data_IF_569187043416
#
_entry.id   IF_569187043416
#
_cell.length_a   1.000
_cell.length_b   1.000
_cell.length_c   1.000
_cell.angle_alpha   90.00
_cell.angle_beta   90.00
_cell.angle_gamma   90.00
#
_symmetry.space_group_name_H-M   'P 1'
#
loop_
_entity.id
_entity.type
_entity.pdbx_description
1 polymer ?
#
# COMPACT_ATOMS: atom_id res chain seq x y z
N UNK A 1 -10.13 48.68 10.31
CA UNK A 1 -10.45 48.49 11.73
C UNK A 1 -8.94 49.88 12.36
N UNK A 2 -9.55 50.69 13.35
CA UNK A 2 -8.45 51.77 13.85
C UNK A 2 -7.61 50.67 14.78
N UNK A 3 -6.23 50.78 15.23
CA UNK A 3 -6.13 49.84 16.33
C UNK A 3 -6.52 51.04 17.46
N UNK A 4 -6.83 50.15 18.84
CA UNK A 4 -7.11 50.64 20.18
C UNK A 4 -6.91 52.10 19.99
N UNK A 5 -5.35 51.85 20.75
CA UNK A 5 -4.68 52.96 21.13
C UNK A 5 -4.91 54.28 20.30
N UNK A 6 -4.85 54.10 19.70
CA UNK A 6 -5.13 54.92 18.19
C UNK A 6 -6.72 55.88 18.74
N UNK A 7 -7.62 55.37 18.91
CA UNK A 7 -8.84 56.12 19.13
C UNK A 7 -9.06 56.72 20.32
N UNK A 8 -7.63 56.56 21.56
CA UNK A 8 -7.47 57.45 22.59
C UNK A 8 -7.36 57.84 22.43
N UNK A 9 -5.72 58.13 22.11
CA UNK A 9 -4.89 59.11 22.45
C UNK A 9 -3.48 59.03 21.39
N UNK A 10 -2.72 59.46 20.54
CA UNK A 10 -1.45 59.43 19.99
C UNK A 10 -0.44 59.35 20.58
N UNK A 11 -0.58 60.23 21.89
CA UNK A 11 0.39 60.40 22.61
C UNK A 11 0.84 58.92 23.79
N UNK A 12 0.00 57.90 23.38
CA UNK A 12 0.34 56.83 23.99
C UNK A 12 1.35 55.92 23.25
N UNK A 13 1.77 56.28 21.79
CA UNK A 13 2.97 56.39 20.72
C UNK A 13 3.92 57.02 20.89
N UNK A 14 3.27 58.27 20.48
CA UNK A 14 4.06 59.52 19.52
C UNK A 14 4.40 60.45 21.14
N UNK A 15 5.02 61.78 20.67
CA UNK A 15 5.74 62.34 21.67
C UNK A 15 5.40 63.73 20.48
N UNK A 16 4.69 64.58 21.38
CA UNK A 16 4.06 66.17 20.34
C UNK A 16 5.37 66.57 20.59
N UNK A 17 6.25 67.40 19.47
CA UNK A 17 7.49 68.25 19.40
C UNK A 17 7.30 69.48 18.85
N UNK A 18 6.33 69.95 18.58
CA UNK A 18 5.36 70.79 17.63
C UNK A 18 3.58 70.80 17.54
N UNK A 19 3.20 72.20 17.11
CA UNK A 19 1.49 72.11 16.31
C UNK A 19 1.53 70.59 15.34
N UNK A 20 0.86 70.10 15.76
CA UNK A 20 0.48 68.91 14.87
C UNK A 20 1.64 67.96 14.35
N UNK A 21 3.59 68.14 15.19
CA UNK A 21 3.89 67.25 14.94
C UNK A 21 4.24 66.12 15.88
N UNK A 22 4.45 64.97 15.87
CA UNK A 22 4.94 64.22 16.82
C UNK A 22 6.02 63.30 16.44
N UNK A 23 6.84 63.06 17.13
CA UNK A 23 8.22 61.92 16.77
C UNK A 23 7.60 60.66 17.45
N UNK A 24 8.32 59.53 17.10
CA UNK A 24 8.17 57.91 17.88
C UNK A 24 8.66 58.35 19.33
N UNK A 25 7.95 57.61 20.10
CA UNK A 25 8.33 57.16 21.53
C UNK A 25 9.25 55.66 21.28
N UNK A 26 10.36 56.09 21.75
CA UNK A 26 11.17 54.75 21.21
C UNK A 26 10.82 53.13 20.56
N UNK A 27 11.32 53.90 19.35
CA UNK A 27 10.72 52.94 18.38
C UNK A 27 10.79 51.01 18.60
N UNK A 28 11.33 50.19 19.66
CA UNK A 28 11.88 49.34 19.70
C UNK A 28 10.83 48.65 20.74
N UNK A 29 10.45 49.25 21.96
CA UNK A 29 10.01 49.03 23.10
C UNK A 29 7.87 49.41 23.08
N UNK A 30 7.67 50.08 22.27
CA UNK A 30 6.52 50.71 21.97
C UNK A 30 5.02 49.51 22.05
N UNK A 31 5.30 48.54 20.85
CA UNK A 31 4.67 47.51 20.68
C UNK A 31 4.60 46.39 21.87
N UNK A 32 6.14 45.98 22.19
CA UNK A 32 5.69 44.50 23.45
C UNK A 32 5.37 45.35 24.70
N UNK A 33 5.01 46.66 25.01
CA UNK A 33 4.97 46.84 26.11
C UNK A 33 3.30 46.93 26.08
N UNK A 34 2.56 46.59 25.20
CA UNK A 34 0.83 45.92 25.27
C UNK A 34 1.21 44.45 25.04
N UNK A 35 2.18 44.08 23.37
CA UNK A 35 2.09 42.96 23.46
C UNK A 35 3.15 41.77 23.34
N UNK A 36 3.06 42.03 25.32
CA UNK A 36 4.26 40.51 25.40
C UNK A 36 4.47 39.33 25.18
N UNK A 37 3.24 38.60 24.91
CA UNK A 37 3.37 37.33 24.86
C UNK A 37 4.23 37.07 23.10
N UNK A 38 4.16 37.70 22.39
CA UNK A 38 4.44 37.39 20.60
C UNK A 38 5.91 37.14 20.97
N UNK A 39 7.03 36.92 21.72
CA UNK A 39 8.07 36.55 21.82
C UNK A 39 8.15 34.66 22.46
N UNK A 40 7.15 34.20 22.89
CA UNK A 40 7.42 33.42 24.24
C UNK A 40 8.02 31.85 23.85
N UNK A 41 7.74 31.77 22.66
CA UNK A 41 8.24 30.70 21.78
C UNK A 41 9.84 30.23 21.87
N UNK A 42 10.41 29.00 22.03
CA UNK A 42 12.13 28.85 21.75
C UNK A 42 12.20 29.19 19.85
N UNK A 43 11.13 29.22 19.18
CA UNK A 43 11.66 29.60 17.66
C UNK A 43 10.90 30.83 17.54
N UNK A 44 11.65 31.89 17.41
CA UNK A 44 11.34 33.27 17.15
C UNK A 44 11.08 34.03 15.49
N UNK A 45 10.49 33.99 14.87
CA UNK A 45 10.27 34.60 13.20
C UNK A 45 11.58 35.63 13.49
N UNK A 46 12.70 36.01 12.44
CA UNK A 46 13.72 36.87 11.95
C UNK A 46 13.19 38.34 12.37
N UNK A 47 11.90 38.54 11.84
CA UNK A 47 11.32 39.88 11.98
C UNK A 47 10.85 40.20 13.18
N UNK A 48 10.80 39.34 13.97
CA UNK A 48 10.32 39.65 15.61
C UNK A 48 11.68 39.68 16.34
N UNK A 49 12.49 39.11 15.71
CA UNK A 49 14.14 39.64 16.28
C UNK A 49 14.42 41.16 16.34
N UNK A 50 14.28 41.77 15.07
CA UNK A 50 14.50 43.14 14.81
C UNK A 50 13.53 44.09 15.86
N UNK A 51 12.41 43.66 16.01
CA UNK A 51 11.37 44.11 17.04
C UNK A 51 10.28 45.18 15.61
N UNK A 52 10.39 44.76 14.08
CA UNK A 52 10.28 45.43 12.96
C UNK A 52 8.74 44.95 12.77
N UNK A 53 7.78 45.15 14.00
CA UNK A 53 6.43 44.90 13.78
C UNK A 53 5.52 45.37 12.60
N UNK A 54 5.84 46.63 11.80
CA UNK A 54 5.46 47.49 10.91
C UNK A 54 5.85 47.04 9.72
N UNK A 55 7.24 45.84 9.51
CA UNK A 55 7.32 45.43 8.52
C UNK A 55 5.31 44.67 8.07
N UNK A 56 4.77 44.01 8.83
CA UNK A 56 3.52 43.63 8.61
C UNK A 56 2.74 44.06 8.77
N UNK A 57 2.72 45.05 9.93
CA UNK A 57 1.07 45.44 10.36
C UNK A 57 1.48 47.32 10.33
N UNK A 58 -0.13 47.83 9.93
CA UNK A 58 0.35 49.34 10.25
C UNK A 58 -0.84 49.52 11.62
N UNK A 59 0.23 49.83 12.56
CA UNK A 59 0.15 50.60 13.96
C UNK A 59 -0.88 51.24 14.32
N UNK A 60 -1.68 51.73 13.03
CA UNK A 60 -2.41 53.11 13.11
C UNK A 60 -4.33 52.59 12.43
N UNK A 61 -4.33 51.16 11.87
CA UNK A 61 -5.02 50.50 11.49
C UNK A 61 -5.61 50.10 10.14
N UNK A 62 -5.83 48.90 9.72
CA UNK A 62 -6.37 48.52 8.63
C UNK A 62 -7.74 47.65 8.02
N UNK A 63 -7.33 46.76 7.49
CA UNK A 63 -8.67 46.04 6.59
C UNK A 63 -8.97 44.65 7.67
N UNK A 64 -8.35 44.68 7.98
CA UNK A 64 -8.02 43.50 9.23
C UNK A 64 -8.17 43.79 10.53
N UNK A 65 -8.51 42.11 11.57
CA UNK A 65 -8.58 42.64 13.12
C UNK A 65 -6.88 42.34 13.39
N UNK A 66 -5.99 41.74 12.24
CA UNK A 66 -4.48 41.96 13.45
C UNK A 66 -3.78 43.14 12.53
N UNK A 67 -4.72 44.20 11.64
CA UNK A 67 -3.81 45.21 11.13
C UNK A 67 -2.69 45.09 9.96
N UNK A 68 -3.35 43.88 9.69
CA UNK A 68 -1.95 43.77 8.44
C UNK A 68 -2.10 44.49 7.28
N UNK A 69 -1.04 44.98 6.49
CA UNK A 69 -1.03 45.66 5.37
C UNK A 69 -0.94 45.60 3.84
N UNK A 70 -1.23 44.14 4.27
CA UNK A 70 -2.02 43.59 3.12
C UNK A 70 -3.06 42.68 3.65
N UNK A 71 -4.21 42.41 2.57
CA UNK A 71 -5.32 42.09 2.83
C UNK A 71 -5.38 40.29 2.92
N UNK A 72 -4.60 39.90 2.15
CA UNK A 72 -3.98 38.28 2.03
C UNK A 72 -2.44 38.25 3.09
N UNK A 73 -2.47 36.95 3.20
CA UNK A 73 -1.20 36.60 4.04
C UNK A 73 -0.04 35.80 3.29
N UNK A 74 -0.15 35.45 2.37
CA UNK A 74 0.42 34.99 1.03
C UNK A 74 1.47 36.37 0.44
N UNK A 75 0.47 37.20 -0.01
CA UNK A 75 0.80 38.75 -0.57
C UNK A 75 1.82 39.33 0.70
N UNK A 76 1.90 39.40 2.00
CA UNK A 76 2.63 39.90 2.67
C UNK A 76 3.81 38.54 3.45
N UNK A 77 3.58 37.54 2.89
CA UNK A 77 4.44 37.33 3.34
C UNK A 77 5.28 36.86 2.26
N UNK A 78 5.06 36.65 1.15
CA UNK A 78 6.18 36.06 -0.17
C UNK A 78 6.63 37.76 -0.62
N UNK A 79 6.45 39.17 0.37
CA UNK A 79 7.27 40.31 0.06
C UNK A 79 9.03 39.59 0.87
N UNK A 80 8.96 38.84 1.55
CA UNK A 80 10.52 38.06 2.20
C UNK A 80 10.89 36.45 1.50
N UNK A 81 9.57 35.86 1.63
CA UNK A 81 9.76 34.12 1.61
C UNK A 81 9.40 33.90 0.15
N UNK A 82 10.18 33.02 -0.58
CA UNK A 82 9.71 32.31 -1.89
C UNK A 82 8.47 31.75 -2.25
N UNK A 83 8.20 31.90 -2.96
CA UNK A 83 6.48 31.80 -3.80
C UNK A 83 6.83 30.30 -4.25
N UNK A 84 8.00 29.43 -4.32
CA UNK A 84 8.56 28.14 -4.80
C UNK A 84 7.60 27.15 -4.06
N UNK A 85 7.36 27.20 -2.52
CA UNK A 85 6.31 26.23 -2.46
C UNK A 85 5.07 26.48 -2.71
N UNK A 86 4.39 27.07 -3.55
CA UNK A 86 3.20 27.24 -4.11
C UNK A 86 3.37 26.75 -5.81
N UNK A 87 4.57 26.50 -6.28
CA UNK A 87 4.86 26.09 -7.70
C UNK A 87 4.69 25.26 -8.33
N UNK A 88 4.53 23.75 -7.81
CA UNK A 88 3.69 22.81 -7.96
C UNK A 88 2.09 22.40 -8.74
N UNK A 89 2.12 21.17 -9.00
CA UNK A 89 1.00 21.32 -9.78
C UNK A 89 -0.51 21.14 -8.97
N UNK A 90 -0.25 20.63 -7.72
CA UNK A 90 -1.08 20.31 -6.93
C UNK A 90 -0.99 20.75 -6.19
N UNK A 91 -1.50 21.88 -5.07
CA UNK A 91 -1.32 22.83 -4.07
C UNK A 91 -2.64 22.63 -2.83
N UNK A 92 -1.35 22.32 -1.68
CA UNK A 92 -2.90 21.92 -0.54
C UNK A 92 -3.63 23.38 -0.14
N UNK A 93 -4.65 23.09 -0.24
CA UNK A 93 -5.98 23.48 0.34
C UNK A 93 -5.69 24.99 1.14
N UNK A 94 -4.89 25.13 2.69
CA UNK A 94 -4.80 26.28 2.86
C UNK A 94 -3.80 27.48 2.66
N UNK A 95 -2.81 26.62 1.85
CA UNK A 95 -1.69 27.39 0.63
C UNK A 95 -2.45 27.89 -0.88
N UNK A 96 -3.50 27.10 -1.18
CA UNK A 96 -3.56 27.66 -2.42
C UNK A 96 -4.51 28.60 -1.92
N UNK A 97 -5.66 28.84 -0.54
CA UNK A 97 -6.00 29.90 -0.38
C UNK A 97 -5.31 31.30 0.44
N UNK A 98 -3.85 31.17 0.73
CA UNK A 98 -3.32 32.15 0.85
C UNK A 98 -3.35 31.97 2.81
N UNK A 99 -3.49 31.01 3.49
CA UNK A 99 -3.73 30.96 4.24
C UNK A 99 -2.45 30.24 5.74
N UNK A 100 -1.23 30.91 4.95
CA UNK A 100 -0.08 30.67 5.31
C UNK A 100 -0.16 30.73 7.63
N UNK A 101 -0.97 31.68 8.08
CA UNK A 101 -1.11 30.86 9.51
C UNK A 101 -2.37 30.54 10.17
N UNK A 102 -3.03 29.37 9.08
CA UNK A 102 -3.31 27.74 9.70
C UNK A 102 -2.48 27.06 10.38
N UNK A 103 -1.39 26.77 9.76
CA UNK A 103 -0.45 25.92 10.23
C UNK A 103 1.10 27.01 10.78
N UNK A 104 1.12 27.86 10.83
CA UNK A 104 2.21 28.65 11.04
C UNK A 104 1.71 29.78 11.92
N UNK A 105 2.87 29.98 13.22
CA UNK A 105 2.50 31.48 14.23
C UNK A 105 3.78 32.15 13.85
N UNK A 106 3.20 33.78 12.91
CA UNK A 106 4.08 34.81 12.21
C UNK A 106 5.24 34.90 13.35
N UNK A 107 4.68 34.67 14.71
CA UNK A 107 5.54 35.53 15.69
C UNK A 107 6.79 34.80 16.26
N UNK A 108 6.20 33.62 16.97
CA UNK A 108 7.16 32.53 17.49
C UNK A 108 6.36 31.83 17.81
N UNK A 109 7.15 30.58 17.82
CA UNK A 109 6.56 28.80 17.66
C UNK A 109 7.59 28.47 19.46
N UNK A 110 6.65 27.39 19.98
CA UNK A 110 7.65 26.28 20.00
C UNK A 110 7.79 25.01 19.37
N UNK A 111 7.64 24.85 18.19
CA UNK A 111 7.68 24.12 17.19
C UNK A 111 8.82 24.48 15.93
N UNK A 112 9.26 23.91 15.61
CA UNK A 112 9.71 24.22 14.47
C UNK A 112 9.39 24.85 12.93
N UNK A 113 10.23 25.49 12.30
CA UNK A 113 9.27 26.07 11.37
C UNK A 113 8.44 26.74 11.87
N UNK A 114 8.36 27.34 13.16
CA UNK A 114 7.32 28.04 13.59
C UNK A 114 5.59 27.55 13.72
N UNK A 115 5.62 26.40 13.42
CA UNK A 115 3.95 25.15 13.17
C UNK A 115 3.52 26.02 14.66
N UNK A 116 2.11 26.01 14.78
CA UNK A 116 1.30 25.64 15.77
C UNK A 116 1.05 24.69 16.70
N UNK A 117 1.37 23.23 16.39
CA UNK A 117 1.95 22.44 17.14
C UNK A 117 2.66 21.40 16.19
N UNK A 118 3.16 20.35 16.97
CA UNK A 118 4.23 19.86 16.79
C UNK A 118 4.45 18.97 15.01
N UNK A 119 5.01 18.59 14.49
CA UNK A 119 4.60 17.88 13.13
C UNK A 119 4.03 16.90 13.01
N UNK A 120 3.86 15.95 14.15
CA UNK A 120 2.89 14.77 13.91
C UNK A 120 1.66 15.17 14.35
N UNK A 121 1.19 16.23 14.79
CA UNK A 121 -0.27 17.07 15.31
C UNK A 121 -0.83 18.14 14.37
N UNK A 122 0.41 18.63 13.83
CA UNK A 122 -0.24 19.85 12.92
C UNK A 122 -1.08 19.22 11.33
N UNK A 123 -0.79 17.87 11.27
CA UNK A 123 -1.12 17.88 9.85
C UNK A 123 -2.76 16.89 10.11
N UNK A 124 -2.95 16.45 11.70
CA UNK A 124 -4.23 15.49 12.40
C UNK A 124 -5.18 16.17 12.90
N UNK A 125 -4.96 17.64 13.32
CA UNK A 125 -6.08 18.49 13.31
C UNK A 125 -7.02 18.42 12.17
N UNK A 126 -6.81 18.42 11.16
CA UNK A 126 -7.55 18.51 9.93
C UNK A 126 -7.79 16.82 9.33
N UNK A 127 -6.96 16.24 8.98
CA UNK A 127 -7.12 15.13 8.64
C UNK A 127 -7.14 14.24 9.89
N UNK A 128 -8.33 14.49 10.36
CA UNK A 128 -8.67 13.64 11.61
C UNK A 128 -8.92 11.74 11.23
N UNK A 129 -9.06 11.90 9.85
CA UNK A 129 -9.71 10.42 9.25
C UNK A 129 -8.25 9.45 9.64
N UNK A 130 -6.72 10.49 9.13
CA UNK A 130 -5.75 9.81 9.53
C UNK A 130 -4.71 9.57 11.03
N UNK A 131 -6.10 9.85 11.73
CA UNK A 131 -5.12 9.39 13.11
C UNK A 131 -5.61 7.82 13.58
N UNK A 132 -4.38 7.23 13.30
CA UNK A 132 -4.25 5.69 13.71
C UNK A 132 -3.91 5.04 14.60
N UNK A 133 -4.29 5.93 16.20
CA UNK A 133 -3.80 5.54 17.47
C UNK A 133 -4.70 4.37 18.42
N UNK A 134 -5.50 3.76 17.09
CA UNK A 134 -6.17 2.72 17.25
C UNK A 134 -5.78 1.50 17.66
N UNK A 135 -6.05 0.94 18.76
CA UNK A 135 -6.00 -0.81 18.70
C UNK A 135 -6.17 -1.30 17.62
N UNK A 136 -4.74 -2.72 17.55
CA UNK A 136 -4.83 -3.43 16.05
C UNK A 136 -4.77 -3.23 14.77
N UNK A 137 -4.11 -1.94 14.97
CA UNK A 137 -3.99 -1.03 13.68
C UNK A 137 -2.38 -1.20 13.32
N UNK A 138 -1.85 -1.71 12.03
CA UNK A 138 -0.54 -1.46 11.49
C UNK A 138 -0.20 -0.36 11.11
N UNK A 139 0.32 0.31 11.97
CA UNK A 139 0.97 1.46 10.94
C UNK A 139 2.25 1.12 10.58
N UNK A 140 2.16 1.91 9.45
CA UNK A 140 3.47 1.46 8.35
C UNK A 140 4.44 2.57 8.98
N UNK A 141 5.72 2.05 9.18
CA UNK A 141 6.43 2.43 10.31
C UNK A 141 7.15 3.83 9.89
N UNK A 142 7.38 4.65 8.77
CA UNK A 142 7.76 6.00 8.06
C UNK A 142 6.87 7.09 8.90
N UNK A 143 5.39 5.97 9.22
CA UNK A 143 4.61 7.56 9.79
C UNK A 143 4.65 7.55 11.25
N UNK A 144 5.58 7.10 11.88
CA UNK A 144 6.49 7.03 13.17
C UNK A 144 7.32 8.49 13.33
N UNK A 145 7.36 8.73 12.09
CA UNK A 145 8.32 10.19 12.04
C UNK A 145 7.92 11.08 11.22
N UNK A 146 6.43 11.07 10.65
CA UNK A 146 5.38 11.66 10.49
C UNK A 146 5.46 11.93 9.34
N UNK A 147 4.43 13.06 8.58
CA UNK A 147 4.11 13.14 7.35
C UNK A 147 4.71 13.05 6.15
N UNK A 148 5.76 14.02 5.96
CA UNK A 148 6.28 14.60 5.04
C UNK A 148 7.70 14.12 4.61
N UNK A 149 7.58 12.87 5.39
CA UNK A 149 8.47 11.91 4.55
C UNK A 149 7.98 11.55 3.00
N UNK A 150 6.60 11.53 2.89
CA UNK A 150 6.07 11.03 1.70
C UNK A 150 5.60 12.41 0.87
N UNK A 151 4.73 13.33 2.14
CA UNK A 151 4.30 14.52 0.93
C UNK A 151 4.92 15.81 1.54
N UNK A 152 4.45 16.64 0.73
CA UNK A 152 4.84 18.02 0.61
C UNK A 152 3.89 18.64 0.89
N UNK A 153 4.00 19.29 2.28
CA UNK A 153 2.38 20.34 2.67
C UNK A 153 2.00 21.86 2.08
N UNK A 154 3.19 21.77 1.68
CA UNK A 154 2.45 23.03 0.83
C UNK A 154 2.24 22.67 -1.01
N UNK A 155 3.09 22.07 -1.66
CA UNK A 155 2.63 21.73 -2.97
C UNK A 155 3.81 20.63 -3.68
N UNK A 156 3.24 20.23 -4.82
CA UNK A 156 3.90 19.06 -5.80
C UNK A 156 3.08 19.06 -7.18
N UNK A 157 4.15 18.54 -7.60
CA UNK A 157 3.72 18.12 -9.06
C UNK A 157 2.67 16.68 -9.02
N UNK A 158 2.89 16.33 -8.30
CA UNK A 158 2.31 14.61 -7.85
C UNK A 158 0.88 15.07 -7.03
N UNK A 159 -0.08 13.89 -7.91
CA UNK A 159 -1.28 13.83 -6.61
C UNK A 159 -0.91 13.16 -5.18
N UNK A 160 -1.72 14.57 -4.33
CA UNK A 160 -2.07 13.62 -3.24
C UNK A 160 -0.85 14.67 -2.42
N UNK A 161 -0.16 15.69 -2.97
CA UNK A 161 1.03 15.96 -2.89
C UNK A 161 2.12 15.37 -2.56
N UNK A 162 2.11 14.06 -3.09
CA UNK A 162 3.88 13.56 -3.01
C UNK A 162 4.46 14.08 -3.54
N UNK A 163 5.66 13.29 -2.76
CA UNK A 163 7.53 14.02 -2.90
C UNK A 163 7.58 13.72 -4.89
N UNK A 164 7.17 12.61 -4.53
CA UNK A 164 7.34 11.66 -6.11
C UNK A 164 6.37 11.35 -6.60
N UNK A 165 6.41 10.20 -8.02
CA UNK A 165 5.15 9.26 -8.20
C UNK A 165 5.09 8.43 -7.06
N UNK A 166 3.56 7.84 -7.09
CA UNK A 166 2.98 7.08 -5.96
C UNK A 166 3.96 6.00 -6.21
N UNK A 167 4.47 5.42 -7.52
CA UNK A 167 5.23 4.09 -7.32
C UNK A 167 6.40 4.60 -6.69
N UNK A 168 7.14 5.93 -7.66
CA UNK A 168 8.32 6.26 -6.75
C UNK A 168 8.88 6.53 -5.56
N UNK A 169 7.87 7.28 -4.79
CA UNK A 169 7.99 7.24 -3.44
C UNK A 169 8.07 6.07 -2.61
N UNK A 170 7.59 4.94 -2.66
CA UNK A 170 7.76 3.67 -2.12
C UNK A 170 8.98 3.24 -2.25
N UNK A 171 9.53 3.14 -3.62
CA UNK A 171 10.61 2.84 -3.95
C UNK A 171 11.78 3.24 -3.15
N UNK A 172 11.59 4.87 -2.73
CA UNK A 172 12.99 5.24 -2.28
C UNK A 172 13.10 4.57 -1.22
N UNK A 173 12.35 3.55 -0.46
CA UNK A 173 12.95 2.53 0.77
C UNK A 173 12.73 1.15 0.26
N UNK A 174 11.99 1.08 -0.74
CA UNK A 174 11.50 -0.59 -1.12
C UNK A 174 12.57 -0.97 -2.30
N UNK A 175 13.53 0.00 -2.91
CA UNK A 175 14.35 -0.78 -3.68
C UNK A 175 14.32 -2.11 -4.05
N UNK A 176 14.72 -2.98 -3.12
CA UNK A 176 14.67 -4.48 -3.17
C UNK A 176 13.33 -5.00 -3.73
N UNK A 177 11.79 -4.32 -3.27
CA UNK A 177 10.92 -5.02 -4.75
C UNK A 177 11.05 -4.65 -5.90
N UNK A 178 11.59 -3.16 -6.61
CA UNK A 178 11.81 -3.08 -7.68
C UNK A 178 12.72 -4.13 -8.36
N UNK A 179 14.05 -4.11 -7.77
CA UNK A 179 14.91 -5.17 -8.51
C UNK A 179 14.46 -6.38 -8.44
N UNK A 180 13.59 -7.21 -7.76
CA UNK A 180 13.10 -8.50 -7.61
C UNK A 180 12.03 -8.09 -8.81
N UNK A 181 11.06 -7.21 -8.88
CA UNK A 181 9.92 -7.07 -9.76
C UNK A 181 9.97 -6.98 -11.18
N UNK A 182 11.75 -6.02 -11.83
CA UNK A 182 12.18 -5.74 -12.62
C UNK A 182 12.85 -7.26 -13.01
N UNK A 183 13.53 -8.01 -12.22
CA UNK A 183 13.86 -9.09 -12.98
C UNK A 183 13.15 -10.28 -12.89
N UNK A 184 11.84 -10.16 -12.50
CA UNK A 184 10.97 -11.73 -12.90
C UNK A 184 10.73 -11.64 -14.08
N UNK A 185 10.29 -12.88 -14.71
CA UNK A 185 10.06 -13.33 -16.15
C UNK A 185 8.44 -13.24 -16.09
N UNK A 186 8.05 -13.54 -15.24
CA UNK A 186 6.24 -13.32 -15.15
C UNK A 186 6.11 -12.66 -14.49
N UNK A 187 5.32 -11.33 -14.50
CA UNK A 187 5.44 -10.01 -13.73
C UNK A 187 3.85 -9.64 -13.28
N UNK A 188 3.05 -9.52 -12.28
CA UNK A 188 1.54 -8.92 -12.04
C UNK A 188 1.40 -7.91 -12.96
N UNK A 189 0.56 -7.56 -13.70
CA UNK A 189 -0.21 -6.38 -14.66
C UNK A 189 0.08 -4.97 -13.94
N UNK A 190 -0.57 -5.26 -12.57
CA UNK A 190 -1.08 -4.20 -12.12
C UNK A 190 -0.05 -3.20 -11.59
N UNK A 191 1.24 -4.10 -11.50
CA UNK A 191 2.79 -3.54 -11.34
C UNK A 191 2.94 -2.50 -11.82
N UNK A 192 2.32 -2.34 -13.46
CA UNK A 192 3.11 -1.47 -14.55
C UNK A 192 1.91 -0.31 -14.23
N UNK A 193 0.89 -0.21 -13.32
CA UNK A 193 0.43 1.55 -13.32
C UNK A 193 0.96 2.20 -12.35
N UNK A 194 0.54 3.33 -12.22
CA UNK A 194 1.10 4.30 -11.64
C UNK A 194 1.11 4.10 -10.22
N UNK A 195 -0.37 3.74 -9.57
CA UNK A 195 -0.99 3.44 -8.38
C UNK A 195 -0.58 1.83 -8.00
N UNK A 196 -0.11 1.26 -8.76
CA UNK A 196 0.29 0.04 -8.61
C UNK A 196 0.08 -0.97 -7.28
N UNK A 197 1.13 -0.33 -6.43
CA UNK A 197 1.12 -0.81 -5.16
C UNK A 197 0.08 -0.24 -4.24
N UNK A 198 -0.53 0.88 -4.49
CA UNK A 198 -1.63 0.91 -3.28
C UNK A 198 -2.74 0.46 -4.15
N UNK A 199 -2.95 -0.84 -5.02
CA UNK A 199 -3.92 -1.13 -5.31
C UNK A 199 -4.22 -2.29 -3.96
N UNK A 200 -3.43 -2.46 -3.83
CA UNK A 200 -2.97 -3.52 -2.88
C UNK A 200 -2.89 -3.50 -0.75
N UNK A 201 -2.36 -2.33 -1.10
CA UNK A 201 -1.43 -2.07 0.35
C UNK A 201 -2.14 -0.21 0.53
N UNK A 202 -2.55 -0.33 2.11
CA UNK A 202 -2.80 1.11 2.53
C UNK A 202 -1.06 1.78 3.27
N UNK A 203 -0.69 2.50 2.19
CA UNK A 203 0.59 3.38 2.64
C UNK A 203 0.50 4.01 3.64
N UNK A 204 -0.36 4.41 4.90
CA UNK A 204 -0.33 4.62 6.00
C UNK A 204 -0.83 3.79 7.29
N UNK A 205 -1.25 2.39 6.53
CA UNK A 205 -1.28 0.73 7.10
C UNK A 205 -2.44 0.14 7.25
N UNK A 206 -3.00 -0.30 7.91
CA UNK A 206 -4.21 -1.53 8.02
C UNK A 206 -4.53 -2.49 9.44
N UNK A 207 -5.39 -2.87 9.70
CA UNK A 207 -5.71 -4.09 10.16
C UNK A 207 -5.07 -5.25 9.42
N UNK A 208 -5.03 -5.12 8.40
CA UNK A 208 -4.28 -6.65 7.97
C UNK A 208 -2.86 -6.53 7.44
N UNK A 209 -2.18 -7.83 7.56
CA UNK A 209 -0.42 -7.60 7.58
C UNK A 209 0.04 -7.40 6.64
N UNK A 210 1.21 -6.70 6.20
CA UNK A 210 1.73 -5.75 5.14
C UNK A 210 1.29 -4.85 4.42
N UNK A 211 0.32 -4.38 5.44
CA UNK A 211 -0.98 -3.11 5.17
C UNK A 211 -1.25 -3.29 4.25
N UNK A 212 -2.33 -4.82 3.89
CA UNK A 212 -3.26 -4.82 2.89
C UNK A 212 -3.99 -4.49 3.07
N UNK A 213 -5.06 -3.88 2.17
CA UNK A 213 -6.41 -3.05 2.58
C UNK A 213 -7.48 -3.73 2.71
N UNK A 214 -7.47 -5.10 2.61
CA UNK A 214 -8.11 -6.21 2.57
C UNK A 214 -7.81 -7.57 3.36
N UNK A 215 -8.52 -8.60 3.78
CA UNK A 215 -8.11 -9.95 3.63
C UNK A 215 -7.47 -10.21 2.57
N UNK A 216 -6.46 -10.96 2.41
CA UNK A 216 -5.70 -11.79 1.16
C UNK A 216 -6.18 -12.18 0.49
N UNK A 217 -7.54 -13.12 0.81
CA UNK A 217 -8.12 -13.64 -0.04
C UNK A 217 -9.34 -13.09 -0.96
N UNK A 218 -9.79 -11.93 -0.05
CA UNK A 218 -10.76 -11.18 -0.81
C UNK A 218 -10.67 -9.96 -1.84
N UNK A 219 -8.89 -9.61 -1.01
CA UNK A 219 -8.14 -8.53 -1.94
C UNK A 219 -8.04 -9.13 -3.61
N UNK A 220 -7.50 -10.24 -3.32
CA UNK A 220 -7.10 -11.03 -5.29
C UNK A 220 -8.49 -10.85 -5.19
N UNK A 221 -9.58 -11.36 -5.02
CA UNK A 221 -10.96 -12.00 -5.60
C UNK A 221 -11.57 -11.14 -6.34
N UNK A 222 -11.49 -9.49 -5.56
CA UNK A 222 -11.88 -8.74 -6.19
C UNK A 222 -11.53 -8.23 -7.47
N UNK A 223 -10.39 -8.58 -8.01
CA UNK A 223 -9.76 -8.68 -9.46
C UNK A 223 -10.55 -9.96 -10.20
N UNK A 224 -9.90 -10.66 -9.41
CA UNK A 224 -9.76 -12.08 -9.91
C UNK A 224 -11.06 -13.19 -10.37
N UNK A 225 -12.10 -12.26 -10.49
CA UNK A 225 -13.66 -12.36 -9.87
C UNK A 225 -13.55 -12.62 -11.75
N UNK A 226 -13.29 -12.08 -12.92
CA UNK A 226 -13.83 -12.30 -14.45
C UNK A 226 -12.46 -13.75 -15.20
N UNK A 227 -13.19 -14.11 -15.49
CA UNK A 227 -12.18 -15.35 -16.40
C UNK A 227 -11.59 -14.82 -16.88
N UNK A 228 -9.98 -15.84 -16.71
CA UNK A 228 -9.11 -15.62 -17.17
C UNK A 228 -8.92 -16.64 -18.25
N UNK A 229 -8.76 -16.53 -19.51
CA UNK A 229 -8.20 -17.35 -20.87
C UNK A 229 -7.09 -18.20 -20.65
N UNK A 230 -6.81 -19.74 -20.15
CA UNK A 230 -5.70 -20.72 -20.38
C UNK A 230 -5.21 -20.63 -21.01
N UNK A 231 -3.86 -21.42 -21.12
CA UNK A 231 -3.06 -21.84 -22.27
C UNK A 231 -4.00 -22.93 -23.50
N UNK A 232 -4.56 -23.50 -22.41
CA UNK A 232 -5.57 -25.02 -23.41
C UNK A 232 -6.86 -23.87 -24.11
N UNK A 233 -6.95 -22.52 -23.96
CA UNK A 233 -7.98 -21.57 -24.38
C UNK A 233 -9.57 -21.64 -23.79
N UNK A 234 -9.48 -22.08 -22.61
CA UNK A 234 -10.20 -22.19 -21.72
C UNK A 234 -10.75 -21.38 -20.80
N UNK A 235 -11.73 -20.83 -19.98
CA UNK A 235 -11.70 -19.91 -18.97
C UNK A 235 -11.96 -20.66 -17.87
N UNK A 236 -10.75 -20.10 -17.28
CA UNK A 236 -10.97 -20.22 -15.56
C UNK A 236 -11.34 -19.21 -14.59
N UNK A 237 -12.28 -18.76 -13.89
CA UNK A 237 -13.08 -18.23 -13.23
C UNK A 237 -12.68 -18.36 -11.50
N UNK A 238 -11.12 -17.88 -11.01
CA UNK A 238 -10.89 -18.65 -9.68
C UNK A 238 -11.51 -18.23 -8.84
N UNK A 239 -12.71 -17.43 -9.24
CA UNK A 239 -13.48 -16.53 -7.44
C UNK A 239 -14.88 -17.71 -7.65
N UNK A 240 -14.81 -18.24 -9.12
CA UNK A 240 -16.25 -19.04 -9.32
C UNK A 240 -15.08 -20.62 -8.29
N UNK A 241 -14.45 -20.96 -8.98
CA UNK A 241 -13.61 -21.82 -8.40
C UNK A 241 -13.89 -22.16 -6.80
N UNK A 242 -13.10 -20.95 -6.35
CA UNK A 242 -12.76 -21.01 -4.97
C UNK A 242 -13.86 -20.92 -3.66
N UNK A 243 -15.15 -20.02 -4.77
CA UNK A 243 -16.46 -20.07 -3.98
C UNK A 243 -17.20 -21.04 -3.67
N UNK A 244 -17.41 -21.82 -5.10
CA UNK A 244 -18.53 -22.57 -5.25
C UNK A 244 -18.17 -24.47 -5.26
N UNK A 245 -16.36 -24.16 -5.61
CA UNK A 245 -16.54 -26.28 -5.00
C UNK A 245 -16.23 -26.01 -3.25
N UNK A 246 -16.84 -27.27 -2.74
CA UNK A 246 -17.30 -27.37 -1.17
C UNK A 246 -15.41 -27.49 -0.31
N UNK A 247 -14.60 -28.08 -1.42
CA UNK A 247 -13.19 -28.68 -1.18
C UNK A 247 -12.13 -27.74 -1.29
N UNK A 248 -11.46 -26.89 -0.61
CA UNK A 248 -10.92 -26.12 -0.76
C UNK A 248 -9.46 -26.79 -0.39
N UNK A 249 -8.23 -26.41 -1.46
CA UNK A 249 -7.24 -26.76 -1.24
C UNK A 249 -6.47 -25.84 0.46
N UNK A 250 -5.74 -26.64 1.29
CA UNK A 250 -5.43 -26.04 2.86
C UNK A 250 -5.08 -24.29 2.17
N UNK A 251 -3.94 -23.98 1.98
CA UNK A 251 -3.34 -22.96 1.82
C UNK A 251 -4.82 -21.78 1.47
N UNK A 252 -5.79 -22.13 0.11
CA UNK A 252 -7.06 -21.89 -0.47
C UNK A 252 -7.99 -21.33 1.15
N UNK A 253 -8.45 -22.63 1.76
CA UNK A 253 -9.16 -22.58 3.21
C UNK A 253 -8.83 -21.31 4.25
N UNK A 254 -7.18 -20.83 4.18
CA UNK A 254 -6.90 -20.10 5.31
C UNK A 254 -6.86 -18.84 4.35
N UNK A 255 -6.79 -18.48 3.14
CA UNK A 255 -7.18 -17.31 2.38
C UNK A 255 -5.97 -16.89 2.18
N UNK A 256 -4.68 -18.11 1.93
CA UNK A 256 -3.26 -17.85 1.96
C UNK A 256 -3.12 -18.32 -0.27
N UNK A 257 -3.39 -17.28 -0.57
CA UNK A 257 -2.89 -17.23 -2.02
C UNK A 257 -1.19 -17.09 -2.56
N UNK A 258 -1.11 -16.28 -1.91
CA UNK A 258 0.85 -15.77 -1.66
C UNK A 258 1.56 -17.21 -1.42
N UNK A 259 0.82 -18.15 -0.88
CA UNK A 259 1.68 -19.60 -0.02
C UNK A 259 2.16 -20.17 -1.83
N UNK A 260 1.45 -19.90 -2.80
CA UNK A 260 2.09 -20.88 -4.05
C UNK A 260 2.29 -19.68 -5.20
N UNK A 261 1.61 -18.14 -4.96
CA UNK A 261 1.74 -17.28 -5.83
C UNK A 261 2.44 -15.84 -5.21
N UNK A 262 3.78 -15.51 -6.07
CA UNK A 262 4.56 -14.27 -5.52
C UNK A 262 4.04 -13.21 -6.29
N UNK A 263 2.67 -12.13 -5.71
CA UNK A 263 1.61 -10.82 -6.23
C UNK A 263 2.81 -9.96 -6.68
N UNK A 264 3.85 -9.84 -6.78
CA UNK A 264 5.30 -8.68 -7.12
C UNK A 264 5.73 -9.23 -8.23
N UNK A 265 5.79 -10.94 -8.73
CA UNK A 265 6.38 -11.44 -9.51
C UNK A 265 7.45 -12.48 -9.58
N UNK A 266 7.63 -13.25 -10.33
CA UNK A 266 8.25 -14.42 -10.03
C UNK A 266 9.23 -14.95 -11.40
N UNK A 267 10.30 -15.67 -11.36
CA UNK A 267 10.70 -16.16 -12.59
C UNK A 267 9.51 -17.83 -13.35
N UNK A 268 9.17 -18.31 -12.21
CA UNK A 268 8.16 -19.23 -12.53
C UNK A 268 6.78 -18.85 -13.21
N UNK A 269 6.06 -19.65 -13.81
CA UNK A 269 4.84 -19.39 -14.34
C UNK A 269 4.15 -19.35 -14.00
N UNK A 270 3.01 -18.37 -14.07
CA UNK A 270 1.86 -17.46 -13.50
C UNK A 270 2.25 -17.10 -11.85
N UNK A 271 3.31 -16.49 -11.69
CA UNK A 271 4.17 -15.84 -10.71
C UNK A 271 4.09 -16.58 -9.63
N UNK A 272 4.31 -18.30 -9.84
CA UNK A 272 4.73 -18.74 -8.73
C UNK A 272 5.54 -19.01 -8.11
N UNK A 273 5.62 -19.49 -6.81
CA UNK A 273 6.57 -19.70 -5.84
C UNK A 273 7.62 -20.29 -5.69
N UNK A 274 7.36 -21.74 -6.57
CA UNK A 274 8.61 -22.41 -6.95
C UNK A 274 8.45 -22.95 -8.10
N UNK A 275 9.36 -24.06 -8.55
CA UNK A 275 8.89 -24.66 -9.95
C UNK A 275 7.55 -25.64 -9.77
N UNK A 276 7.10 -25.31 -11.27
CA UNK A 276 5.93 -26.65 -11.80
C UNK A 276 6.00 -26.02 -13.43
N UNK A 277 5.74 -27.98 -13.44
CA UNK A 277 5.51 -27.69 -15.38
C UNK A 277 4.13 -27.46 -15.71
N UNK A 278 4.30 -26.16 -16.68
CA UNK A 278 2.97 -26.35 -17.45
C UNK A 278 2.69 -27.09 -18.36
N UNK A 279 3.26 -27.75 -18.61
CA UNK A 279 3.02 -28.88 -19.49
C UNK A 279 1.88 -30.15 -18.95
N UNK A 280 0.87 -30.80 -19.88
CA UNK A 280 0.16 -31.94 -19.16
C UNK A 280 1.23 -32.93 -18.94
N UNK A 281 2.08 -33.40 -20.04
CA UNK A 281 3.35 -34.27 -19.70
C UNK A 281 4.48 -34.02 -19.54
N UNK A 282 4.89 -34.30 -18.44
CA UNK A 282 6.67 -33.91 -18.32
C UNK A 282 7.47 -35.09 -18.07
N UNK A 283 8.59 -35.26 -18.62
CA UNK A 283 9.54 -35.78 -17.69
C UNK A 283 9.72 -35.92 -16.41
N UNK A 284 9.66 -36.39 -14.92
CA UNK A 284 9.57 -36.41 -13.85
C UNK A 284 11.08 -35.79 -13.42
N UNK A 285 11.07 -34.91 -12.75
CA UNK A 285 12.53 -34.36 -12.02
C UNK A 285 12.03 -34.09 -11.04
N UNK A 286 12.01 -33.91 -9.80
CA UNK A 286 11.70 -33.69 -8.29
C UNK A 286 11.93 -32.50 -8.46
N UNK A 287 12.92 -31.32 -8.52
CA UNK A 287 12.88 -29.81 -8.98
C UNK A 287 11.95 -29.28 -9.82
N UNK A 288 11.78 -30.13 -10.75
CA UNK A 288 10.17 -29.52 -11.29
C UNK A 288 8.84 -29.53 -10.62
N UNK A 289 9.40 -29.67 -9.51
CA UNK A 289 8.09 -29.59 -8.97
C UNK A 289 7.89 -29.46 -7.05
N UNK A 290 8.80 -28.07 -7.07
CA UNK A 290 9.41 -28.12 -5.67
C UNK A 290 8.15 -27.06 -5.35
N UNK A 291 7.29 -26.52 -5.97
CA UNK A 291 5.90 -26.09 -5.62
C UNK A 291 4.99 -26.58 -4.47
N UNK A 292 4.92 -28.13 -5.20
CA UNK A 292 4.24 -28.62 -4.31
C UNK A 292 5.02 -29.31 -3.12
N UNK A 293 6.45 -29.51 -3.69
CA UNK A 293 7.11 -30.66 -2.25
C UNK A 293 7.69 -29.51 -1.49
N UNK A 294 7.45 -28.23 -1.57
CA UNK A 294 7.08 -27.17 -0.20
C UNK A 294 6.48 -27.50 1.11
N UNK A 295 5.54 -28.41 0.54
CA UNK A 295 4.55 -28.77 1.36
C UNK A 295 4.01 -30.22 1.88
N UNK A 296 4.01 -30.98 0.58
CA UNK A 296 3.83 -32.60 0.49
C UNK A 296 5.16 -33.21 0.20
N UNK A 297 4.93 -34.19 0.78
CA UNK A 297 6.39 -34.97 0.91
C UNK A 297 6.56 -35.65 -0.89
N UNK A 298 7.63 -35.48 -1.37
CA UNK A 298 8.02 -35.89 -2.06
C UNK A 298 8.59 -37.41 -2.04
N UNK A 299 8.35 -38.26 -1.47
CA UNK A 299 8.58 -39.86 -1.09
C UNK A 299 7.72 -40.39 -1.88
N UNK A 300 6.26 -39.62 -1.86
CA UNK A 300 4.69 -39.85 -2.52
C UNK A 300 5.72 -40.65 -4.13
N UNK A 301 6.06 -40.11 -4.47
CA UNK A 301 6.43 -40.44 -5.92
C UNK A 301 7.69 -40.77 -6.17
N UNK A 302 8.78 -41.23 -4.90
CA UNK A 302 10.05 -41.59 -5.10
C UNK A 302 10.23 -43.20 -5.79
N UNK A 303 9.37 -44.04 -4.76
CA UNK A 303 9.77 -45.31 -5.20
C UNK A 303 8.24 -45.64 -5.32
N UNK A 304 8.57 -46.95 -6.50
CA UNK A 304 7.79 -48.13 -7.10
C UNK A 304 6.79 -48.78 -6.54
N UNK A 305 7.40 -48.88 -5.24
CA UNK A 305 6.83 -50.10 -4.37
C UNK A 305 6.79 -49.30 -2.81
N UNK A 306 5.69 -49.41 -2.16
CA UNK A 306 5.69 -49.15 -0.75
C UNK A 306 4.29 -49.65 -0.61
N UNK A 307 3.84 -50.10 0.93
CA UNK A 307 2.71 -50.15 1.78
C UNK A 307 2.32 -48.60 2.98
N UNK A 308 3.59 -47.59 2.72
CA UNK A 308 2.66 -46.96 3.63
C UNK A 308 3.11 -45.32 3.18
N UNK A 309 3.79 -45.14 1.67
CA UNK A 309 3.95 -43.53 1.61
C UNK A 309 2.54 -43.03 0.90
N UNK A 310 1.99 -43.80 0.29
CA UNK A 310 0.13 -43.55 -0.53
C UNK A 310 -0.49 -44.36 -0.35
N UNK A 311 -1.66 -43.70 -0.08
CA UNK A 311 -2.98 -44.84 -0.41
C UNK A 311 -3.53 -44.92 -1.67
N UNK A 312 -2.90 -44.63 -2.80
CA UNK A 312 -3.19 -44.67 -4.62
C UNK A 312 -2.09 -45.72 -4.67
N UNK A 313 -2.35 -46.80 -4.49
CA UNK A 313 -1.68 -47.97 -4.47
C UNK A 313 -2.24 -49.10 -4.87
N UNK A 314 -1.79 -50.16 -5.42
CA UNK A 314 -2.41 -51.22 -5.70
C UNK A 314 -1.48 -52.56 -5.34
N UNK A 315 -1.92 -52.99 -4.02
CA UNK A 315 -0.92 -53.89 -3.20
C UNK A 315 0.36 -53.28 -2.43
N UNK A 316 1.23 -53.31 -3.12
CA UNK A 316 2.26 -52.63 -2.81
C UNK A 316 3.17 -51.74 -3.79
N UNK A 317 2.43 -51.92 -5.47
CA UNK A 317 2.86 -50.89 -6.67
C UNK A 317 2.29 -49.66 -6.17
N UNK A 318 3.27 -48.90 -6.05
CA UNK A 318 2.85 -46.80 -6.19
C UNK A 318 1.89 -46.79 -7.57
N UNK A 319 0.55 -46.02 -7.21
CA UNK A 319 0.12 -45.41 -8.71
C UNK A 319 0.20 -44.19 -8.93
N UNK A 320 1.54 -42.92 -8.04
CA UNK A 320 1.59 -41.87 -8.11
C UNK A 320 3.08 -41.77 -8.96
N UNK A 321 3.63 -43.14 -8.57
CA UNK A 321 5.29 -43.21 -9.11
C UNK A 321 4.50 -43.91 -10.84
N UNK A 322 3.79 -44.54 -10.63
CA UNK A 322 3.59 -45.64 -12.24
C UNK A 322 3.53 -44.38 -12.70
N UNK A 323 2.39 -43.06 -12.55
CA UNK A 323 1.64 -42.10 -13.55
C UNK A 323 2.95 -41.02 -13.25
N UNK A 324 3.89 -40.72 -13.09
CA UNK A 324 4.54 -39.32 -12.77
C UNK A 324 5.90 -39.31 -13.28
N UNK A 325 6.29 -40.68 -12.94
CA UNK A 325 7.87 -41.14 -13.35
C UNK A 325 8.21 -41.68 -14.89
N UNK A 326 6.84 -42.02 -15.68
CA UNK A 326 7.32 -42.55 -17.11
C UNK A 326 7.80 -41.11 -17.78
N UNK A 327 7.99 -41.72 -18.74
CA UNK A 327 8.52 -40.81 -19.93
C UNK A 327 7.81 -39.44 -20.27
N UNK A 328 6.69 -40.51 -20.36
CA UNK A 328 5.01 -39.50 -20.33
C UNK A 328 4.81 -38.99 -19.12
N UNK A 329 5.10 -38.69 -17.97
CA UNK A 329 4.67 -38.34 -16.79
C UNK A 329 3.62 -37.61 -16.99
N UNK A 330 2.49 -37.71 -15.89
CA UNK A 330 1.64 -36.56 -16.40
C UNK A 330 1.70 -36.04 -14.96
N UNK A 331 1.74 -34.40 -14.46
CA UNK A 331 1.59 -33.76 -13.92
C UNK A 331 0.48 -33.96 -12.87
N UNK A 332 0.77 -33.30 -11.60
CA UNK A 332 0.02 -33.15 -10.50
C UNK A 332 -1.27 -32.44 -11.31
N UNK A 333 -1.51 -32.02 -11.54
CA UNK A 333 -2.35 -31.17 -11.97
C UNK A 333 -3.10 -31.95 -12.93
N UNK A 334 -2.86 -32.99 -13.78
CA UNK A 334 -3.50 -33.71 -14.49
C UNK A 334 -4.93 -34.54 -13.46
N UNK A 335 -4.25 -34.80 -12.30
CA UNK A 335 -5.50 -35.51 -11.44
C UNK A 335 -6.36 -35.10 -10.80
N UNK A 336 -5.42 -33.94 -10.03
CA UNK A 336 -5.94 -32.57 -9.03
C UNK A 336 -6.15 -31.65 -9.35
N UNK A 337 -7.08 -30.99 -9.04
CA UNK A 337 -7.56 -29.71 -8.40
C UNK A 337 -6.74 -28.99 -7.92
N UNK A 338 -5.97 -27.92 -7.85
CA UNK A 338 -5.25 -27.05 -6.68
C UNK A 338 -5.46 -25.70 -5.90
N UNK A 339 -7.00 -25.65 -6.67
CA UNK A 339 -7.60 -24.42 -6.08
C UNK A 339 -8.75 -25.01 -4.97
N UNK A 340 -9.78 -25.11 -5.60
CA UNK A 340 -10.84 -25.75 -4.90
C UNK A 340 -11.77 -27.01 -5.76
N UNK A 341 -12.11 -28.03 -5.55
CA UNK A 341 -12.75 -29.34 -6.39
C UNK A 341 -13.81 -30.17 -5.53
N UNK A 342 -15.39 -30.61 -6.33
CA UNK A 342 -15.82 -31.27 -5.46
C UNK A 342 -15.77 -32.50 -5.04
N UNK A 343 -14.57 -33.43 -5.69
CA UNK A 343 -14.20 -34.43 -5.06
C UNK A 343 -13.36 -34.50 -3.85
N UNK A 344 -13.24 -35.59 -3.18
CA UNK A 344 -12.29 -36.08 -1.77
C UNK A 344 -10.77 -35.93 -2.58
N UNK A 345 -9.74 -35.52 -1.92
CA UNK A 345 -8.16 -35.12 -1.96
C UNK A 345 -7.68 -34.62 -3.60
N UNK A 346 -9.12 -33.89 -3.89
CA UNK A 346 -9.15 -32.79 -5.08
C UNK A 346 -9.08 -33.63 -6.28
N UNK A 347 -9.77 -34.29 -6.39
CA UNK A 347 -9.76 -35.50 -7.79
C UNK A 347 -10.79 -34.68 -8.53
N UNK A 348 -9.95 -34.28 -9.57
CA UNK A 348 -10.63 -33.70 -10.91
C UNK A 348 -11.59 -34.57 -11.54
N UNK A 349 -13.18 -34.43 -12.08
CA UNK A 349 -14.19 -35.41 -12.66
C UNK A 349 -13.19 -35.89 -13.98
N UNK A 350 -12.79 -34.52 -14.44
CA UNK A 350 -12.47 -34.30 -16.00
C UNK A 350 -10.89 -33.78 -15.80
N UNK A 351 -10.00 -33.41 -17.13
CA UNK A 351 -8.97 -32.81 -16.74
C UNK A 351 -8.34 -32.14 -18.08
N UNK A 352 -8.80 -30.89 -19.01
CA UNK A 352 -8.35 -30.07 -19.61
C UNK A 352 -7.05 -31.06 -20.48
N UNK A 353 -6.91 -31.29 -21.99
CA UNK A 353 -6.37 -31.66 -22.50
C UNK A 353 -6.24 -30.94 -23.86
N UNK A 354 -5.75 -29.87 -24.36
CA UNK A 354 -5.91 -29.23 -25.59
C UNK A 354 -7.06 -28.41 -25.34
N UNK A 355 -8.02 -28.90 -26.46
CA UNK A 355 -9.51 -28.70 -26.54
C UNK A 355 -10.40 -29.31 -26.45
N UNK A 356 -10.03 -30.43 -25.07
CA UNK A 356 -10.99 -31.84 -25.29
C UNK A 356 -10.73 -31.58 -23.52
N UNK A 357 -11.70 -32.01 -22.63
CA UNK A 357 -11.82 -32.59 -21.19
C UNK A 357 -11.88 -34.36 -21.40
N UNK A 358 -10.43 -34.38 -20.83
CA UNK A 358 -10.41 -35.83 -20.31
C UNK A 358 -11.08 -36.42 -19.48
N UNK A 359 -12.10 -37.95 -19.33
CA UNK A 359 -12.38 -37.84 -17.59
C UNK A 359 -11.73 -38.66 -17.16
N UNK A 360 -11.93 -38.33 -16.05
CA UNK A 360 -10.87 -39.29 -14.63
C UNK A 360 -12.10 -40.12 -14.38
N UNK A 361 -13.16 -39.85 -13.83
CA UNK A 361 -13.96 -41.15 -13.63
C UNK A 361 -13.65 -41.65 -12.14
N UNK A 362 -13.03 -41.13 -10.89
CA UNK A 362 -12.33 -41.66 -10.02
C UNK A 362 -13.54 -41.72 -8.78
N UNK A 363 -13.77 -43.05 -8.37
CA UNK A 363 -14.35 -43.74 -6.89
C UNK A 363 -13.38 -44.31 -6.24
N UNK A 364 -13.47 -43.67 -4.92
CA UNK A 364 -13.21 -44.21 -3.65
C UNK A 364 -13.55 -45.59 -2.99
N UNK A 365 -12.94 -46.57 -2.70
CA UNK A 365 -13.39 -47.42 -2.25
C UNK A 365 -12.65 -47.90 -0.45
N UNK A 366 -13.67 -48.51 -0.06
CA UNK A 366 -13.15 -48.97 1.55
C UNK A 366 -11.44 -49.07 1.42
N UNK A 367 -11.09 -50.18 0.67
CA UNK A 367 -9.55 -51.02 0.78
C UNK A 367 -9.12 -50.39 -1.13
N UNK A 368 -9.47 -49.46 -1.66
CA UNK A 368 -8.76 -48.92 -2.50
C UNK A 368 -9.51 -47.93 -3.40
N UNK A 369 -9.60 -48.12 -4.63
CA UNK A 369 -10.50 -47.32 -5.64
C UNK A 369 -10.66 -47.89 -7.19
N UNK A 370 -11.20 -47.20 -7.67
CA UNK A 370 -11.50 -47.67 -9.08
C UNK A 370 -11.76 -46.20 -10.06
N UNK A 371 -11.03 -45.97 -11.24
CA UNK A 371 -10.64 -44.93 -12.08
C UNK A 371 -11.18 -45.72 -13.72
N UNK A 372 -11.90 -44.68 -14.30
CA UNK A 372 -12.54 -44.97 -15.65
C UNK A 372 -12.04 -43.53 -16.03
N UNK A 373 -10.85 -43.97 -16.29
CA UNK A 373 -10.10 -42.38 -17.61
C UNK A 373 -10.48 -42.57 -18.64
N UNK A 374 -10.40 -41.60 -19.41
CA UNK A 374 -9.98 -41.55 -20.89
C UNK A 374 -9.00 -41.80 -21.66
N UNK A 375 -7.75 -42.37 -20.68
CA UNK A 375 -6.30 -42.51 -21.41
C UNK A 375 -6.25 -44.23 -21.03
N UNK A 376 -6.94 -44.94 -20.29
CA UNK A 376 -6.41 -46.28 -20.17
C UNK A 376 -8.32 -46.95 -19.82
N UNK A 377 -8.22 -48.16 -20.06
CA UNK A 377 -9.32 -49.35 -20.18
C UNK A 377 -9.76 -48.70 -18.03
N UNK A 378 -10.53 -49.26 -17.77
CA UNK A 378 -11.11 -49.05 -16.33
C UNK A 378 -10.36 -49.62 -15.36
N UNK A 379 -9.76 -49.13 -14.36
CA UNK A 379 -9.06 -50.03 -13.55
C UNK A 379 -9.56 -49.85 -11.90
N UNK A 380 -9.14 -50.90 -11.35
CA UNK A 380 -9.49 -51.21 -9.97
C UNK A 380 -8.28 -51.39 -9.89
N UNK A 381 -7.78 -50.71 -8.16
CA UNK A 381 -6.79 -51.42 -7.03
C UNK A 381 -7.46 -51.46 -5.81
N UNK A 382 -6.53 -52.29 -4.99
CA UNK A 382 -6.83 -52.85 -3.40
C UNK A 382 -5.41 -52.80 -2.82
N UNK A 383 -5.43 -52.09 -1.41
CA UNK A 383 -4.45 -51.89 -0.93
C UNK A 383 -4.06 -52.22 0.11
#
# INVERSE_FOLDING_TARGET
>A
ILHTPVKDDCTNCHTQVGDHKFSMKNKERNCLSCHTDKKEGSNVHAAMISNDCQKCHDPHGGNSRSLLKKSREDELCFECHDTNPMSGKFVHGPQATGRCTICHNPHSSSHSALLKSSKETACTECHTDKDYSGENFNIHTPLKDGCLGCHDAHSSDYPYQLLKSAKDVCLLCHSDLDLKASRATFKHAILKQEDGCANCHDPHGSVYEHNLKESPLHLCLNCHNKPIIGTDGKDYNIYKIVTTNPRKHGPISDGNCSGCHNPHGSEFYKMLTGNFPEQFYTEFQESKYDLCFQCHDSTLVRDQRTTTLTNFRDGDLNLHYLHITRKKGRTCRACHEVHAGELNLHIRRETPFGSWDIPIEFEKEQDGGRCSPGCHKAYSYKR
#
